data_IF_897441073320
#
_entry.id   IF_897441073320
#
_cell.length_a   1.000
_cell.length_b   1.000
_cell.length_c   1.000
_cell.angle_alpha   90.00
_cell.angle_beta   90.00
_cell.angle_gamma   90.00
#
_symmetry.space_group_name_H-M   'P 1'
#
loop_
_entity.id
_entity.type
_entity.pdbx_description
1 polymer ?
#
# COMPACT_ATOMS: atom_id res chain seq x y z
N UNK A 1 3.94 -20.85 -16.48
CA UNK A 1 2.61 -21.04 -17.31
C UNK A 1 1.59 -22.01 -16.11
N UNK A 2 0.67 -21.44 -15.77
CA UNK A 2 -0.14 -22.41 -14.52
C UNK A 2 -1.13 -23.49 -15.68
N UNK A 3 -1.70 -24.30 -15.14
CA UNK A 3 -2.89 -25.00 -16.15
C UNK A 3 -4.35 -23.87 -15.74
N UNK A 4 -4.58 -23.65 -16.91
CA UNK A 4 -5.59 -23.05 -17.05
C UNK A 4 -5.62 -21.37 -17.21
N UNK A 5 -4.20 -20.80 -17.61
CA UNK A 5 -4.61 -19.37 -18.04
C UNK A 5 -4.88 -18.56 -16.99
N UNK A 6 -5.72 -17.64 -16.73
CA UNK A 6 -5.81 -16.73 -15.78
C UNK A 6 -6.86 -17.14 -14.68
N UNK A 7 -7.71 -18.01 -15.00
CA UNK A 7 -8.83 -18.44 -14.10
C UNK A 7 -7.90 -19.43 -13.46
N UNK A 8 -7.05 -20.97 -13.91
CA UNK A 8 -6.23 -21.08 -13.34
C UNK A 8 -5.38 -20.19 -12.11
N UNK A 9 -5.01 -19.40 -12.51
CA UNK A 9 -4.57 -18.64 -11.19
C UNK A 9 -5.03 -17.59 -10.31
N UNK A 10 -6.27 -16.97 -10.84
CA UNK A 10 -7.65 -16.72 -10.15
C UNK A 10 -7.55 -17.65 -9.20
N UNK A 11 -8.53 -18.71 -8.75
CA UNK A 11 -9.12 -19.72 -8.39
C UNK A 11 -7.34 -20.49 -7.63
N UNK A 12 -6.28 -20.03 -7.62
CA UNK A 12 -5.30 -20.26 -6.89
C UNK A 12 -4.89 -19.79 -5.75
N UNK A 13 -5.93 -18.35 -6.11
CA UNK A 13 -5.26 -17.31 -4.93
C UNK A 13 -6.30 -16.98 -4.13
N UNK A 14 -6.86 -17.65 -3.02
CA UNK A 14 -8.24 -18.05 -2.37
C UNK A 14 -8.67 -16.87 -1.84
N UNK A 15 -8.42 -15.65 -2.11
CA UNK A 15 -8.80 -14.19 -1.79
C UNK A 15 -9.68 -13.20 -2.79
N UNK A 16 -9.69 -13.28 -3.69
CA UNK A 16 -10.62 -12.73 -4.76
C UNK A 16 -11.95 -13.03 -3.83
N UNK A 17 -12.25 -11.61 -2.90
CA UNK A 17 -13.95 -11.51 -2.80
C UNK A 17 -14.57 -12.00 -4.56
N UNK A 18 -15.51 -12.83 -5.15
CA UNK A 18 -15.50 -13.55 -5.83
C UNK A 18 -16.06 -12.14 -6.98
N UNK A 19 -16.50 -11.29 -6.69
CA UNK A 19 -17.14 -10.19 -6.97
C UNK A 19 -15.93 -9.20 -7.46
N UNK A 20 -15.28 -9.25 -6.81
CA UNK A 20 -13.81 -8.58 -6.82
C UNK A 20 -13.41 -8.34 -8.12
N UNK A 21 -12.97 -10.25 -8.11
CA UNK A 21 -12.62 -10.98 -9.15
C UNK A 21 -13.24 -10.58 -10.36
N UNK A 22 -14.83 -11.03 -10.09
CA UNK A 22 -15.50 -11.08 -11.63
C UNK A 22 -15.43 -9.51 -12.54
N UNK A 23 -15.34 -7.99 -11.67
CA UNK A 23 -15.37 -7.16 -11.49
C UNK A 23 -13.88 -6.52 -12.70
N UNK A 24 -12.80 -7.60 -12.15
CA UNK A 24 -11.31 -6.62 -12.66
C UNK A 24 -11.02 -7.75 -13.57
N UNK A 25 -12.04 -9.13 -13.80
CA UNK A 25 -11.49 -10.06 -15.48
C UNK A 25 -12.69 -8.71 -16.04
N UNK A 26 -13.58 -8.50 -15.55
CA UNK A 26 -14.84 -7.70 -16.77
C UNK A 26 -14.01 -6.37 -17.47
N UNK A 27 -13.25 -5.72 -16.12
CA UNK A 27 -12.38 -4.42 -16.73
C UNK A 27 -11.34 -4.58 -17.62
N UNK A 28 -10.63 -6.12 -17.16
CA UNK A 28 -9.75 -6.49 -18.02
C UNK A 28 -10.22 -6.70 -19.58
N UNK A 29 -11.63 -7.38 -19.74
CA UNK A 29 -12.08 -7.89 -21.04
C UNK A 29 -12.40 -6.37 -21.99
N UNK A 30 -12.65 -5.52 -21.40
CA UNK A 30 -12.61 -4.02 -22.13
C UNK A 30 -11.20 -3.28 -22.12
N UNK A 31 -9.82 -3.80 -21.93
CA UNK A 31 -8.87 -3.47 -22.00
C UNK A 31 -8.66 -2.86 -23.08
N UNK A 32 -7.29 -1.80 -23.49
CA UNK A 32 -7.56 -1.15 -24.74
C UNK A 32 -6.49 -2.15 -25.64
N UNK A 33 -5.48 -2.84 -24.45
CA UNK A 33 -4.30 -3.52 -24.80
C UNK A 33 -4.54 -4.87 -25.87
N UNK A 34 -3.67 -4.64 -26.27
CA UNK A 34 -3.22 -6.21 -27.24
C UNK A 34 -3.32 -7.24 -26.02
N UNK A 35 -4.10 -8.62 -26.43
CA UNK A 35 -4.39 -9.33 -25.66
C UNK A 35 -3.10 -10.39 -24.95
N UNK A 36 -2.13 -10.73 -25.58
CA UNK A 36 -0.81 -10.81 -24.98
C UNK A 36 -0.19 -9.86 -24.05
N UNK A 37 -0.37 -8.26 -23.79
CA UNK A 37 0.44 -7.62 -22.89
C UNK A 37 -0.84 -7.51 -21.77
N UNK A 38 -2.08 -7.77 -21.93
CA UNK A 38 -3.51 -7.51 -21.27
C UNK A 38 -3.32 -9.13 -19.96
N UNK A 39 -2.54 -10.27 -20.78
CA UNK A 39 -2.14 -11.41 -19.80
C UNK A 39 -1.41 -10.97 -18.99
N UNK A 40 -0.34 -10.35 -19.60
CA UNK A 40 1.42 -10.52 -18.42
C UNK A 40 0.50 -9.60 -17.87
N UNK A 41 0.12 -8.01 -17.92
CA UNK A 41 -0.49 -7.09 -16.82
C UNK A 41 -1.22 -7.58 -15.74
N UNK A 42 -1.51 -8.58 -15.89
CA UNK A 42 -3.09 -9.69 -15.42
C UNK A 42 -1.96 -10.13 -14.24
N UNK A 43 -1.19 -11.14 -14.80
CA UNK A 43 -0.53 -12.34 -13.96
C UNK A 43 0.98 -11.59 -13.53
N UNK A 44 1.43 -10.35 -13.89
CA UNK A 44 2.43 -9.69 -13.00
C UNK A 44 1.30 -8.83 -11.84
N UNK A 45 0.30 -8.21 -12.01
CA UNK A 45 -0.45 -7.75 -10.98
C UNK A 45 -1.10 -8.90 -9.66
N UNK A 46 -1.20 -9.89 -10.31
CA UNK A 46 -1.63 -10.99 -9.74
C UNK A 46 -0.28 -11.22 -8.79
N UNK A 47 0.48 -11.87 -8.90
CA UNK A 47 2.08 -12.05 -8.69
C UNK A 47 2.54 -10.86 -7.35
N UNK A 48 1.93 -9.66 -7.74
CA UNK A 48 2.48 -8.87 -7.41
C UNK A 48 1.56 -8.94 -5.75
N UNK A 49 0.55 -8.83 -6.21
CA UNK A 49 -0.87 -9.08 -4.79
C UNK A 49 -0.20 -10.22 -3.72
N UNK A 50 -0.44 -11.46 -4.73
CA UNK A 50 0.40 -12.25 -3.93
C UNK A 50 1.86 -12.51 -3.02
N UNK A 51 2.75 -11.97 -3.78
CA UNK A 51 3.84 -11.65 -2.44
C UNK A 51 4.06 -10.42 -1.85
N UNK A 52 3.10 -9.25 -2.18
CA UNK A 52 2.44 -8.35 -1.19
C UNK A 52 2.20 -9.20 -0.02
N UNK A 53 0.85 -9.88 0.07
CA UNK A 53 0.23 -10.90 0.99
C UNK A 53 1.04 -11.45 2.30
N UNK A 54 1.83 -11.71 1.13
CA UNK A 54 2.63 -13.01 2.04
C UNK A 54 3.40 -12.14 3.33
N UNK A 55 3.93 -11.02 2.84
CA UNK A 55 5.02 -9.73 3.85
C UNK A 55 3.62 -9.38 4.69
N UNK A 56 2.62 -9.59 5.02
CA UNK A 56 1.83 -8.80 5.75
C UNK A 56 1.81 -9.22 7.48
N UNK A 57 2.49 -10.59 7.48
CA UNK A 57 2.71 -11.36 8.79
C UNK A 57 3.76 -11.03 9.26
N UNK A 58 4.59 -10.06 8.87
CA UNK A 58 6.11 -9.46 9.06
C UNK A 58 5.61 -8.74 9.83
N UNK A 59 4.34 -7.44 9.36
CA UNK A 59 3.94 -6.32 9.69
C UNK A 59 3.22 -6.70 11.11
N UNK A 60 2.37 -7.86 11.04
CA UNK A 60 1.52 -8.05 12.36
C UNK A 60 1.90 -8.96 13.51
N UNK A 61 3.26 -9.18 12.74
CA UNK A 61 3.92 -10.03 14.04
C UNK A 61 5.35 -8.45 14.97
N UNK A 62 5.83 -7.64 13.39
CA UNK A 62 6.64 -6.91 14.55
C UNK A 62 5.63 -5.85 15.36
N UNK A 63 4.31 -5.60 14.96
CA UNK A 63 3.20 -4.93 15.61
C UNK A 63 3.06 -5.11 17.03
N UNK A 64 3.05 -6.98 17.16
CA UNK A 64 2.64 -7.65 18.29
C UNK A 64 3.73 -7.45 19.37
N UNK A 65 5.06 -7.94 18.46
CA UNK A 65 6.34 -7.81 19.58
C UNK A 65 6.77 -6.39 20.06
N UNK A 66 7.18 -5.35 19.00
CA UNK A 66 7.73 -3.91 19.36
C UNK A 66 6.83 -2.93 19.06
N UNK A 67 5.12 -3.07 19.07
CA UNK A 67 4.48 -2.26 18.71
C UNK A 67 4.79 -0.91 19.70
N UNK A 68 4.89 -1.11 20.94
CA UNK A 68 4.88 0.32 22.03
C UNK A 68 6.17 0.56 22.00
N UNK A 69 7.11 0.02 22.16
CA UNK A 69 8.72 0.55 22.54
C UNK A 69 9.14 1.22 20.34
N UNK A 70 8.83 0.41 19.64
CA UNK A 70 8.94 1.28 18.23
C UNK A 70 8.13 2.48 18.17
N UNK A 71 6.96 2.60 18.94
CA UNK A 71 6.12 3.88 19.11
C UNK A 71 7.01 5.22 19.44
N UNK A 72 7.57 4.61 21.14
CA UNK A 72 8.30 5.40 21.39
C UNK A 72 9.63 5.90 21.29
N UNK A 73 10.18 4.66 20.41
CA UNK A 73 11.49 5.12 19.85
C UNK A 73 11.30 5.74 18.73
N UNK A 74 10.39 6.12 17.93
CA UNK A 74 9.93 7.03 16.44
C UNK A 74 9.74 8.54 17.54
N UNK A 75 9.32 8.89 18.61
CA UNK A 75 8.99 9.93 18.64
C UNK A 75 10.63 10.65 19.32
N UNK A 76 11.28 9.32 19.84
CA UNK A 76 12.49 9.71 19.92
C UNK A 76 13.95 10.00 19.07
N UNK A 77 13.50 9.71 17.98
CA UNK A 77 14.43 9.71 16.95
C UNK A 77 14.19 12.06 16.56
N UNK A 78 15.94 11.89 15.95
CA UNK A 78 15.77 13.21 15.78
C UNK A 78 15.07 13.54 14.82
N UNK A 79 14.33 14.66 14.04
CA UNK A 79 13.33 15.45 13.67
C UNK A 79 13.75 15.53 12.38
N UNK A 80 14.99 15.57 12.09
CA UNK A 80 15.81 15.25 10.82
C UNK A 80 16.12 14.07 9.98
N UNK A 81 16.27 13.18 11.24
CA UNK A 81 16.10 11.22 10.59
C UNK A 81 14.72 10.79 10.48
N UNK A 82 13.93 11.01 11.34
CA UNK A 82 12.38 10.61 11.12
C UNK A 82 12.07 11.36 9.93
N UNK A 83 12.27 12.61 9.12
CA UNK A 83 11.95 13.45 8.12
C UNK A 83 12.38 12.49 6.86
N UNK A 84 13.35 12.08 6.63
CA UNK A 84 14.60 12.02 5.87
C UNK A 84 13.89 10.26 5.79
N UNK A 85 13.60 9.17 6.48
CA UNK A 85 12.69 8.14 6.24
C UNK A 85 11.59 7.90 6.14
N UNK A 86 10.87 9.50 5.84
CA UNK A 86 9.49 9.79 5.58
C UNK A 86 9.25 10.20 4.17
N UNK A 87 10.57 9.92 3.21
CA UNK A 87 10.42 10.18 2.16
C UNK A 87 10.89 9.61 1.40
N UNK A 88 10.15 9.13 -0.17
CA UNK A 88 10.31 8.23 -0.85
C UNK A 88 10.62 8.81 -2.15
N UNK A 89 12.01 8.68 -2.84
CA UNK A 89 12.14 9.03 -4.38
C UNK A 89 11.08 8.20 -5.51
N UNK A 90 10.39 9.30 -6.60
CA UNK A 90 9.28 8.63 -7.45
C UNK A 90 9.67 7.34 -8.17
N UNK A 91 11.06 7.70 -8.85
CA UNK A 91 11.38 5.95 -9.13
C UNK A 91 11.48 4.71 -7.90
N UNK A 92 11.38 5.19 -6.90
CA UNK A 92 11.73 3.94 -5.66
C UNK A 92 10.27 2.77 -6.09
N UNK A 93 8.88 3.34 -6.40
CA UNK A 93 8.00 2.28 -6.71
C UNK A 93 8.48 1.27 -7.92
N UNK A 94 9.40 2.01 -9.09
CA UNK A 94 9.39 1.27 -10.02
C UNK A 94 10.73 0.07 -9.58
N UNK A 95 11.24 1.02 -8.91
CA UNK A 95 12.72 0.05 -8.30
C UNK A 95 12.46 -1.04 -7.92
N UNK A 96 11.71 -0.94 -6.84
CA UNK A 96 10.80 -1.79 -5.95
C UNK A 96 9.98 -3.19 -6.42
N UNK A 97 9.18 -2.83 -7.63
CA UNK A 97 8.39 -3.57 -8.44
C UNK A 97 9.73 -4.59 -8.98
N UNK A 98 11.05 -3.78 -9.63
CA UNK A 98 11.92 -4.40 -10.62
C UNK A 98 12.77 -5.67 -9.59
N UNK A 99 13.34 -4.95 -8.45
CA UNK A 99 14.41 -5.65 -7.47
C UNK A 99 13.90 -6.67 -6.62
N UNK A 100 12.95 -5.97 -5.67
CA UNK A 100 12.20 -6.79 -4.90
C UNK A 100 11.22 -7.72 -5.44
N UNK A 101 10.59 -7.64 -6.39
CA UNK A 101 9.09 -8.39 -6.88
C UNK A 101 9.27 -8.73 -8.32
N UNK A 102 10.39 -8.91 -8.69
CA UNK A 102 10.78 -9.18 -10.11
C UNK A 102 9.91 -8.74 -11.77
N UNK A 103 9.22 -7.56 -10.99
CA UNK A 103 8.44 -7.38 -12.10
C UNK A 103 9.08 -6.08 -13.08
N UNK A 104 9.39 -6.88 -14.51
CA UNK A 104 9.63 -5.83 -15.27
C UNK A 104 9.06 -5.77 -16.69
N UNK A 105 7.73 -6.11 -16.63
CA UNK A 105 6.92 -6.20 -18.08
C UNK A 105 6.23 -5.05 -18.15
N UNK A 106 5.51 -4.99 -18.61
CA UNK A 106 4.05 -3.84 -19.60
C UNK A 106 3.19 -3.36 -18.51
N UNK A 107 3.32 -4.44 -17.56
CA UNK A 107 2.98 -4.12 -15.72
C UNK A 107 3.45 -3.11 -15.03
N UNK A 108 4.62 -2.86 -15.19
CA UNK A 108 5.59 -1.44 -14.67
C UNK A 108 5.42 -0.25 -15.14
N UNK A 109 5.50 -0.05 -16.55
CA UNK A 109 4.84 0.91 -17.20
C UNK A 109 3.87 1.55 -17.22
N UNK A 110 2.54 0.41 -16.65
CA UNK A 110 1.17 0.91 -16.25
C UNK A 110 1.43 1.51 -15.12
N UNK A 111 2.01 1.28 -13.88
CA UNK A 111 2.07 1.47 -12.55
C UNK A 111 2.83 3.06 -12.75
N UNK A 112 3.80 3.07 -13.80
CA UNK A 112 4.40 4.43 -13.37
C UNK A 112 3.66 5.69 -13.79
N UNK A 113 2.97 5.17 -14.68
CA UNK A 113 1.29 5.96 -14.75
C UNK A 113 0.34 6.38 -13.85
N UNK A 114 0.09 4.98 -12.82
CA UNK A 114 -0.53 5.17 -11.60
C UNK A 114 -0.07 5.64 -10.94
N UNK A 115 1.61 5.70 -10.61
CA UNK A 115 2.37 6.58 -9.70
C UNK A 115 2.11 8.35 -10.03
N UNK A 116 2.37 8.61 -11.34
CA UNK A 116 1.68 9.86 -11.49
C UNK A 116 -0.11 9.97 -10.72
N UNK A 117 -0.75 9.71 -11.59
CA UNK A 117 -2.03 9.67 -10.77
C UNK A 117 -2.11 9.77 -9.46
N UNK A 118 -1.41 9.46 -8.22
CA UNK A 118 -1.28 9.11 -6.86
C UNK A 118 -0.50 10.51 -6.59
N UNK A 119 0.83 10.68 -7.37
CA UNK A 119 1.44 12.05 -7.04
C UNK A 119 0.75 13.50 -6.85
N UNK A 120 -0.41 13.23 -8.38
CA UNK A 120 -1.67 14.31 -8.48
C UNK A 120 -2.88 14.35 -8.02
N UNK A 121 -2.80 13.70 -7.24
CA UNK A 121 -4.54 13.14 -6.67
C UNK A 121 -5.63 14.06 -6.42
N UNK A 122 -5.13 15.16 -5.36
CA UNK A 122 -5.44 16.66 -5.57
C UNK A 122 -6.24 17.16 -6.92
N UNK A 123 -5.03 16.92 -7.89
CA UNK A 123 -5.24 17.85 -9.20
C UNK A 123 -6.73 16.47 -10.02
N UNK A 124 -6.49 15.41 -9.77
CA UNK A 124 -6.86 14.85 -11.11
C UNK A 124 -8.48 14.13 -10.36
N UNK A 125 -8.73 14.56 -9.52
CA UNK A 125 -10.09 13.99 -8.76
C UNK A 125 -10.74 13.00 -8.92
N UNK A 126 -10.20 12.20 -9.10
CA UNK A 126 -10.71 10.55 -9.48
C UNK A 126 -10.96 9.92 -8.19
N UNK A 127 -11.96 9.02 -8.90
CA UNK A 127 -13.54 8.79 -7.97
C UNK A 127 -12.63 7.66 -6.76
N UNK A 128 -13.82 8.03 -5.69
CA UNK A 128 -12.95 7.26 -4.49
C UNK A 128 -12.85 5.50 -4.59
N UNK A 129 -11.39 4.95 -4.37
CA UNK A 129 -11.28 3.88 -4.55
C UNK A 129 -11.91 2.74 -3.47
N UNK A 130 -12.93 3.18 -3.19
CA UNK A 130 -13.13 1.85 -2.44
C UNK A 130 -12.49 1.72 -0.43
N UNK A 131 -11.41 2.67 -0.62
CA UNK A 131 -10.75 2.65 0.46
C UNK A 131 -11.38 2.39 1.90
N UNK A 132 -10.69 1.74 2.38
CA UNK A 132 -10.67 1.92 4.37
C UNK A 132 -9.92 3.17 4.81
N UNK A 133 -10.82 3.52 5.83
CA UNK A 133 -10.50 4.83 6.23
C UNK A 133 -8.77 4.89 6.99
N UNK A 134 -8.09 4.26 7.12
CA UNK A 134 -6.58 4.43 6.96
C UNK A 134 -5.73 4.41 6.09
N UNK A 135 -6.39 4.31 4.98
CA UNK A 135 -5.78 4.57 3.83
C UNK A 135 -6.03 6.03 2.98
N UNK A 136 -7.39 5.98 3.52
CA UNK A 136 -7.79 7.74 2.91
C UNK A 136 -7.02 8.72 4.27
N UNK A 137 -7.16 7.93 5.35
CA UNK A 137 -6.21 9.90 6.42
C UNK A 137 -4.69 9.39 5.50
N UNK A 138 -5.03 8.57 5.92
CA UNK A 138 -3.03 8.33 4.88
C UNK A 138 -2.64 9.23 3.59
N UNK A 139 -3.76 9.10 2.62
CA UNK A 139 -3.46 10.12 1.81
C UNK A 139 -3.55 11.56 1.78
N UNK A 140 -4.47 11.52 2.62
CA UNK A 140 -4.25 12.93 3.03
C UNK A 140 -3.24 14.12 3.32
N UNK A 141 -2.47 13.22 3.82
CA UNK A 141 -1.35 13.67 4.77
C UNK A 141 -0.17 13.20 3.62
N UNK A 142 -0.37 12.76 2.78
CA UNK A 142 0.37 12.59 1.65
C UNK A 142 0.73 13.49 0.89
N UNK A 143 1.68 13.64 0.76
CA UNK A 143 2.19 15.08 -0.65
C UNK A 143 3.53 14.60 -1.47
N UNK A 144 3.18 14.93 -2.61
CA UNK A 144 4.00 14.92 -3.81
C UNK A 144 4.96 16.23 -3.71
N UNK A 145 5.92 15.97 -3.97
CA UNK A 145 7.42 17.41 -3.77
C UNK A 145 8.12 16.68 -5.44
N UNK A 146 8.15 17.18 -6.64
CA UNK A 146 8.81 17.68 -7.64
C UNK A 146 10.46 17.13 -7.18
N UNK A 147 10.84 17.41 -6.35
CA UNK A 147 12.48 17.19 -5.48
C UNK A 147 12.71 16.28 -5.17
N UNK A 148 12.01 16.16 -4.23
CA UNK A 148 11.62 15.04 -3.00
C UNK A 148 10.68 13.96 -3.00
N UNK A 149 9.96 13.26 -4.17
CA UNK A 149 9.05 12.21 -4.64
C UNK A 149 8.27 12.73 -2.86
N UNK A 150 7.30 11.27 -2.98
CA UNK A 150 6.47 10.72 -1.88
C UNK A 150 7.27 11.59 -0.53
N UNK A 151 6.13 12.24 0.41
CA UNK A 151 6.58 12.55 1.40
C UNK A 151 5.51 12.46 2.35
N UNK A 152 5.49 12.30 4.08
CA UNK A 152 4.49 12.87 4.98
C UNK A 152 5.26 13.96 5.83
N UNK A 153 4.41 14.98 5.74
CA UNK A 153 4.64 15.75 6.71
C UNK A 153 4.61 15.80 8.48
N UNK A 154 5.54 15.03 9.12
CA UNK A 154 5.19 14.57 10.51
C UNK A 154 6.14 15.68 11.30
N UNK A 155 6.55 16.75 10.78
CA UNK A 155 6.80 17.55 11.57
C UNK A 155 6.26 19.23 11.06
N UNK A 156 6.08 20.17 12.53
CA UNK A 156 5.99 21.60 12.05
C UNK A 156 6.81 22.43 11.40
N UNK A 157 6.86 23.87 11.49
CA UNK A 157 8.11 24.56 11.13
C UNK A 157 8.74 24.74 11.71
N UNK A 158 8.18 24.43 13.36
CA UNK A 158 8.93 24.67 14.38
C UNK A 158 10.27 23.19 14.94
N UNK A 159 9.66 22.30 14.30
CA UNK A 159 10.51 20.91 14.54
C UNK A 159 9.85 20.09 15.55
N UNK A 160 8.57 20.58 16.05
CA UNK A 160 7.52 19.44 16.59
C UNK A 160 6.32 18.05 16.18
N UNK A 161 6.58 17.59 16.46
CA UNK A 161 5.97 16.02 15.91
C UNK A 161 4.64 16.67 15.71
N UNK A 162 4.12 16.79 14.84
CA UNK A 162 2.26 17.01 14.69
C UNK A 162 1.79 15.40 15.06
N UNK A 163 1.01 15.37 16.26
CA UNK A 163 0.62 13.94 16.78
C UNK A 163 -1.02 13.29 16.08
N UNK A 164 -1.38 14.35 15.61
CA UNK A 164 -2.11 13.72 14.70
C UNK A 164 -1.60 13.24 13.35
N UNK A 165 -0.71 13.47 12.49
CA UNK A 165 -0.11 13.04 11.15
C UNK A 165 0.59 11.93 11.93
N UNK A 166 1.53 12.26 12.78
CA UNK A 166 2.04 11.01 13.07
C UNK A 166 0.83 9.89 13.41
N UNK A 167 0.17 9.90 14.43
CA UNK A 167 -0.71 8.63 14.34
C UNK A 167 -1.54 8.24 13.28
N UNK A 168 -1.63 8.92 12.19
CA UNK A 168 -2.38 8.77 10.82
C UNK A 168 -1.38 7.95 10.42
N UNK A 169 0.31 8.08 10.48
CA UNK A 169 0.81 7.25 9.99
C UNK A 169 1.13 5.74 10.09
N UNK A 170 1.27 6.20 12.12
CA UNK A 170 1.07 4.69 12.91
C UNK A 170 0.04 3.24 12.57
N UNK A 171 -0.90 4.32 12.13
CA UNK A 171 -2.63 3.42 12.22
C UNK A 171 -2.53 2.72 10.54
N UNK A 172 -1.94 3.59 9.85
CA UNK A 172 -1.53 3.21 8.52
C UNK A 172 -0.60 1.78 8.31
N UNK A 173 0.38 2.17 9.31
CA UNK A 173 1.37 1.03 9.54
C UNK A 173 1.15 -0.31 9.69
N UNK A 174 0.07 -0.06 11.15
CA UNK A 174 -0.59 -1.35 11.37
C UNK A 174 -1.54 -1.82 10.84
N UNK A 175 -2.42 -1.47 9.67
CA UNK A 175 -3.17 -1.73 8.81
C UNK A 175 -2.16 -2.58 7.77
N UNK A 176 -0.72 -2.40 7.32
CA UNK A 176 -0.08 -3.27 6.81
C UNK A 176 -0.41 -4.54 7.14
N UNK A 177 -0.27 -5.19 8.42
CA UNK A 177 -0.30 -6.42 9.03
C UNK A 177 -2.12 -6.92 9.05
N UNK A 178 -2.97 -5.75 8.61
CA UNK A 178 -4.01 -6.43 9.29
C UNK A 178 -5.15 -7.26 8.78
N UNK A 179 -5.98 -7.97 8.63
CA UNK A 179 -6.64 -8.93 7.76
C UNK A 179 -6.59 -9.34 6.74
N UNK A 180 -6.68 -7.91 5.80
CA UNK A 180 -6.88 -7.56 4.33
C UNK A 180 -5.60 -6.73 3.93
N UNK A 181 -5.07 -7.31 2.55
CA UNK A 181 -4.20 -6.71 1.77
C UNK A 181 -4.64 -5.03 1.75
N UNK A 182 -5.71 -4.86 1.38
CA UNK A 182 -6.16 -3.68 0.56
C UNK A 182 -7.85 -3.72 1.33
N UNK A 183 -7.87 -3.08 2.33
CA UNK A 183 -9.01 -3.22 3.72
C UNK A 183 -10.14 -2.18 2.59
N UNK A 184 -10.94 -2.42 2.86
CA UNK A 184 -12.32 -1.73 2.02
C UNK A 184 -13.48 -0.74 2.76
N UNK A 185 -13.56 0.15 2.85
CA UNK A 185 -14.58 1.31 3.75
C UNK A 185 -15.71 -0.32 3.84
N UNK A 186 -16.59 -0.03 5.41
CA UNK A 186 -18.06 -1.20 5.52
C UNK A 186 -18.77 -0.19 4.43
N UNK A 187 -19.61 -1.44 4.23
CA UNK A 187 -21.18 -1.15 3.44
C UNK A 187 -21.43 0.02 4.57
N UNK A 188 -21.86 1.23 3.87
CA UNK A 188 -23.00 1.99 4.14
C UNK A 188 -24.27 1.38 4.31
N UNK A 189 -24.88 0.43 5.21
CA UNK A 189 -26.39 -0.05 5.50
C UNK A 189 -26.93 1.21 6.11
N UNK A 190 -27.88 1.30 4.35
CA UNK A 190 -29.02 2.51 5.10
C UNK A 190 -30.26 1.56 5.54
N UNK A 191 -30.71 1.62 6.26
CA UNK A 191 -31.71 0.36 6.75
C UNK A 191 -32.84 0.40 5.90
N UNK A 192 -33.76 -0.90 5.68
CA UNK A 192 -34.75 -1.43 4.98
C UNK A 192 -34.77 -1.40 3.73
N UNK A 193 -34.45 -3.08 3.56
CA UNK A 193 -35.00 -3.90 2.39
C UNK A 193 -34.51 -5.60 2.52
N UNK A 194 -35.04 -6.15 3.17
CA UNK A 194 -35.12 -7.59 2.72
C UNK A 194 -35.42 -8.20 1.48
N UNK A 195 -34.63 -8.10 0.85
CA UNK A 195 -34.06 -8.83 -0.74
C UNK A 195 -32.97 -9.39 -0.80
N UNK A 196 -33.25 -10.14 -1.39
CA UNK A 196 -31.71 -10.76 -2.32
C UNK A 196 -31.32 -10.11 -3.56
N UNK A 197 -30.21 -9.60 -4.19
CA UNK A 197 -30.38 -9.46 -5.29
C UNK A 197 -30.60 -7.97 -5.79
N UNK A 198 -29.44 -6.93 -5.68
CA UNK A 198 -29.06 -6.18 -6.61
C UNK A 198 -27.74 -5.10 -6.29
N UNK A 199 -26.54 -5.68 -6.37
CA UNK A 199 -25.69 -4.50 -6.28
C UNK A 199 -25.64 -3.77 -7.74
N UNK A 200 -26.94 -3.24 -8.34
CA UNK A 200 -26.94 -1.99 -8.69
C UNK A 200 -25.44 -0.94 -8.41
N UNK A 201 -24.65 -1.13 -8.90
CA UNK A 201 -23.64 -0.46 -9.78
C UNK A 201 -24.34 0.87 -9.98
N UNK A 202 -24.36 2.36 -9.32
CA UNK A 202 -24.89 3.23 -10.37
C UNK A 202 -23.66 3.11 -11.04
N UNK A 203 -25.08 3.16 -12.61
CA UNK A 203 -24.41 3.26 -13.96
C UNK A 203 -24.17 4.65 -14.18
N UNK A 204 -23.02 4.80 -13.65
CA UNK A 204 -21.86 6.48 -14.14
C UNK A 204 -21.85 5.67 -15.50
N UNK A 205 -22.67 5.77 -16.74
CA UNK A 205 -21.97 6.05 -17.79
C UNK A 205 -20.74 6.81 -18.11
N UNK A 206 -20.09 5.27 -18.59
CA UNK A 206 -18.92 6.08 -18.79
C UNK A 206 -17.30 4.57 -18.01
N UNK A 207 -17.81 3.77 -18.05
CA UNK A 207 -16.78 2.82 -17.67
C UNK A 207 -15.47 2.94 -18.51
N UNK A 208 -14.53 4.11 -18.04
CA UNK A 208 -13.34 4.47 -18.71
C UNK A 208 -12.70 3.40 -17.60
N UNK A 209 -11.62 2.80 -18.17
CA UNK A 209 -10.26 1.46 -17.47
C UNK A 209 -10.18 2.18 -16.16
N UNK A 210 -11.00 1.54 -15.00
CA UNK A 210 -10.24 2.22 -13.60
C UNK A 210 -8.93 1.49 -13.40
N UNK A 211 -7.97 2.16 -13.29
CA UNK A 211 -6.61 1.78 -12.67
C UNK A 211 -6.77 2.53 -11.06
N UNK A 212 -8.42 2.42 -10.51
CA UNK A 212 -8.24 2.20 -9.45
C UNK A 212 -7.59 1.15 -8.23
N UNK A 213 -7.69 0.20 -8.56
CA UNK A 213 -6.97 -1.35 -7.78
C UNK A 213 -5.18 -1.09 -8.01
N UNK A 214 -4.78 -0.21 -8.42
CA UNK A 214 -3.73 -0.20 -9.40
C UNK A 214 -3.06 0.82 -8.26
N UNK A 215 -3.58 2.51 -8.17
CA UNK A 215 -3.54 3.18 -7.31
C UNK A 215 -3.66 2.67 -5.93
N UNK A 216 -4.11 1.90 -5.39
CA UNK A 216 -3.93 1.38 -4.19
C UNK A 216 -2.77 0.58 -3.62
N UNK A 217 -2.27 -0.06 -4.96
CA UNK A 217 -1.27 -1.06 -4.78
C UNK A 217 -0.05 0.12 -4.38
N UNK A 218 -0.32 0.92 -5.44
CA UNK A 218 0.61 2.29 -5.33
C UNK A 218 0.91 2.38 -4.37
N UNK A 219 0.08 3.01 -3.49
CA UNK A 219 -0.20 3.83 -2.04
C UNK A 219 0.12 2.73 -0.91
N UNK A 220 -0.19 1.21 -1.17
CA UNK A 220 0.75 0.27 -0.17
C UNK A 220 1.74 0.37 -0.26
N UNK A 221 2.66 0.10 -1.69
CA UNK A 221 3.90 -0.03 -1.36
C UNK A 221 4.86 1.49 -1.05
N UNK A 222 4.20 2.40 -1.21
CA UNK A 222 4.57 3.97 -0.26
C UNK A 222 4.74 3.64 1.04
N UNK A 223 3.39 3.16 1.58
CA UNK A 223 3.30 3.46 2.94
C UNK A 223 4.14 1.88 3.02
N UNK A 224 4.45 0.85 2.59
CA UNK A 224 4.84 -0.05 2.95
C UNK A 224 7.19 0.31 3.36
N UNK A 225 7.12 0.98 1.81
CA UNK A 225 8.37 1.54 1.69
C UNK A 225 8.79 2.95 3.37
N UNK A 226 8.11 3.48 3.30
CA UNK A 226 8.59 4.36 4.60
C UNK A 226 8.41 3.31 5.99
N UNK A 227 7.71 2.19 6.23
CA UNK A 227 7.14 1.27 6.96
C UNK A 227 9.02 0.43 7.11
N UNK A 228 9.24 -0.34 6.21
CA UNK A 228 10.39 -0.77 6.24
C UNK A 228 11.41 -0.34 6.20
N UNK A 229 11.74 1.13 6.05
CA UNK A 229 12.75 1.87 6.63
C UNK A 229 13.10 1.97 8.06
N UNK A 230 12.45 2.19 8.70
CA UNK A 230 11.73 2.81 10.11
C UNK A 230 12.24 1.27 10.84
N UNK A 231 11.42 0.25 10.60
CA UNK A 231 11.46 -1.37 10.73
C UNK A 231 13.20 -1.82 11.43
N UNK A 232 14.28 -1.47 9.89
CA UNK A 232 15.02 -1.85 9.84
C UNK A 232 16.19 -1.23 10.01
N UNK A 233 15.56 0.33 10.44
CA UNK A 233 16.47 1.24 11.45
C UNK A 233 16.21 0.76 13.08
N UNK A 234 15.07 0.83 13.14
CA UNK A 234 14.99 0.00 14.76
C UNK A 234 15.57 -1.47 15.43
N UNK A 235 15.12 -2.34 14.14
CA UNK A 235 15.75 -3.30 14.72
C UNK A 235 17.27 -3.31 14.72
N UNK A 236 17.89 -2.44 13.29
CA UNK A 236 19.57 -2.06 13.78
C UNK A 236 19.95 -1.49 15.01
N UNK A 237 19.41 -0.95 15.88
CA UNK A 237 19.21 -0.16 17.03
C UNK A 237 19.31 -0.84 18.41
N UNK A 238 18.25 -1.49 18.67
CA UNK A 238 17.98 -1.92 19.63
C UNK A 238 18.83 -3.69 19.20
N UNK A 239 19.05 -4.19 18.53
CA UNK A 239 20.64 -5.61 18.33
C UNK A 239 22.14 -4.62 18.73
N UNK A 240 22.27 -3.80 18.57
CA UNK A 240 23.24 -2.78 18.96
C UNK A 240 23.19 -2.67 20.25
N UNK A 241 22.06 -2.29 20.98
CA UNK A 241 22.10 -1.75 22.57
C UNK A 241 22.15 -2.83 22.79
N UNK A 242 21.92 -3.86 22.39
CA UNK A 242 21.98 -5.40 23.08
C UNK A 242 23.34 -6.15 23.32
N UNK A 243 24.03 -6.03 22.16
CA UNK A 243 25.33 -6.22 21.86
C UNK A 243 26.11 -5.09 22.74
N UNK A 244 26.17 -4.36 23.27
CA UNK A 244 26.36 -3.47 24.15
C UNK A 244 26.45 -3.82 25.37
N UNK A 245 25.16 -3.77 25.87
CA UNK A 245 24.77 -4.55 27.73
C UNK A 245 26.05 -5.53 27.61
N UNK A 246 25.90 -6.56 26.68
CA UNK A 246 26.68 -7.75 26.97
C UNK A 246 28.09 -8.23 27.06
N UNK A 247 28.87 -6.90 26.83
CA UNK A 247 30.20 -6.35 26.86
C UNK A 247 30.75 -6.06 27.85
N UNK A 248 29.78 -5.61 28.81
CA UNK A 248 30.34 -4.82 30.17
C UNK A 248 30.22 -5.83 30.77
N UNK A 249 30.96 -6.77 31.41
CA UNK A 249 30.62 -7.65 32.64
C UNK A 249 30.50 -6.76 33.63
N UNK A 250 29.58 -7.47 34.20
CA UNK A 250 28.79 -6.78 35.99
C UNK A 250 30.42 -6.59 36.78
N UNK A 251 30.96 -6.10 37.19
CA UNK A 251 32.00 -5.57 38.42
C UNK A 251 31.29 -5.22 39.78
#
# INVERSE_FOLDING_TARGET
FFPGGVEGMINSISDFETDAAQAAIKAEENSPWPPDMREQVWGDRLRLRHKLKKEMNRYEDFWKDHGEDFEQWCRSLPAKTLKKNMQMPRTEVTERLRTKYGIHSAFGIVLCAVVDQVAHFKDTKYPVDARGEPEVQFEKHLVYDRRGGFTIRIYDKEGTIKEDVFQVWLNRMRSLGGPKLLERAPKKTNDEDEGGADDAVQEEEGREHSFRSDRRIVRLLIARYFADQLITKYQKETQQDEEREEVIPAN
#
